data_IF_553712220352
#
_entry.id   IF_553712220352
#
_cell.length_a   1.000
_cell.length_b   1.000
_cell.length_c   1.000
_cell.angle_alpha   90.00
_cell.angle_beta   90.00
_cell.angle_gamma   90.00
#
_symmetry.space_group_name_H-M   'P 1'
#
loop_
_entity.id
_entity.type
_entity.pdbx_description
1 polymer ?
#
# COMPACT_ATOMS: atom_id res chain seq x y z
N UNK A 1 -4.86 -2.31 1.33
CA UNK A 1 -3.39 -2.61 1.57
C UNK A 1 -3.13 -2.34 0.11
N UNK A 2 -1.70 -2.69 -0.17
CA UNK A 2 -1.02 -2.30 -1.04
C UNK A 2 -0.02 -3.49 -1.49
N UNK A 3 0.58 -4.18 -2.15
CA UNK A 3 2.35 -4.64 -2.71
C UNK A 3 2.33 -4.27 -3.83
N UNK A 4 4.02 -5.08 -3.99
CA UNK A 4 4.31 -5.41 -5.72
C UNK A 4 4.47 -6.74 -6.08
N UNK A 5 4.27 -6.83 -6.91
CA UNK A 5 4.72 -8.72 -8.01
C UNK A 5 6.14 -8.63 -7.06
N UNK A 6 6.97 -7.85 -7.65
CA UNK A 6 8.63 -8.07 -7.52
C UNK A 6 8.93 -8.31 -6.21
N UNK A 7 8.20 -8.28 -5.00
CA UNK A 7 8.54 -8.45 -3.67
C UNK A 7 9.63 -9.99 -3.19
N UNK A 8 10.53 -9.71 -2.88
CA UNK A 8 11.24 -11.16 -3.18
C UNK A 8 11.00 -11.23 -1.27
N UNK A 9 11.03 -10.36 -0.56
CA UNK A 9 11.42 -10.21 1.01
C UNK A 9 9.94 -10.80 1.41
N UNK A 10 8.39 -10.44 1.05
CA UNK A 10 7.65 -11.27 1.52
C UNK A 10 6.97 -10.99 0.14
N UNK A 11 6.11 -12.00 0.10
CA UNK A 11 5.71 -13.07 -1.02
C UNK A 11 4.51 -12.23 -1.08
N UNK A 12 3.50 -11.56 -2.35
CA UNK A 12 2.66 -10.60 -1.99
C UNK A 12 1.52 -11.45 -2.33
N UNK A 13 1.79 -13.05 -2.55
CA UNK A 13 0.47 -13.63 -1.81
C UNK A 13 0.14 -14.05 -0.58
N UNK A 14 0.81 -13.13 0.32
CA UNK A 14 0.39 -12.77 1.58
C UNK A 14 -0.54 -11.39 1.71
N UNK A 15 -0.64 -10.76 0.69
CA UNK A 15 -1.71 -9.77 0.32
C UNK A 15 -3.23 -10.41 -0.07
N UNK A 16 -3.10 -11.18 -0.73
CA UNK A 16 -3.97 -11.77 -1.90
C UNK A 16 -4.39 -12.58 -1.07
N UNK A 17 -4.09 -13.68 -0.08
CA UNK A 17 -4.53 -14.51 0.93
C UNK A 17 -5.35 -13.49 2.10
N UNK A 18 -4.83 -12.38 2.13
CA UNK A 18 -5.60 -11.89 3.07
C UNK A 18 -6.80 -11.25 2.59
N UNK A 19 -6.77 -10.73 1.23
CA UNK A 19 -7.71 -9.81 0.54
C UNK A 19 -9.10 -10.82 0.05
N UNK A 20 -8.47 -11.95 -0.12
CA UNK A 20 -9.66 -13.01 -0.22
C UNK A 20 -10.41 -13.62 1.19
N UNK A 21 -9.88 -13.03 2.50
CA UNK A 21 -10.46 -13.69 3.75
C UNK A 21 -11.25 -12.39 3.95
N UNK A 22 -10.89 -11.17 3.49
CA UNK A 22 -11.70 -10.03 3.75
C UNK A 22 -13.00 -10.10 2.72
N UNK A 23 -12.98 -10.20 1.62
CA UNK A 23 -13.71 -10.73 0.72
C UNK A 23 -14.71 -12.03 1.09
N UNK A 24 -14.48 -13.28 1.66
CA UNK A 24 -15.09 -14.36 2.44
C UNK A 24 -16.06 -13.75 3.10
N UNK A 25 -15.68 -12.91 4.65
CA UNK A 25 -16.24 -11.78 5.34
C UNK A 25 -16.95 -10.57 5.56
N UNK A 26 -16.67 -10.56 3.86
CA UNK A 26 -17.55 -9.23 3.32
C UNK A 26 -17.29 -8.10 3.83
N UNK A 27 -15.77 -8.22 4.02
CA UNK A 27 -15.17 -6.60 4.78
C UNK A 27 -14.77 -5.80 3.33
N UNK A 28 -15.03 -4.82 3.74
CA UNK A 28 -14.79 -3.72 2.69
C UNK A 28 -13.00 -3.94 2.74
N UNK A 29 -12.63 -3.59 1.26
CA UNK A 29 -11.12 -3.72 1.27
C UNK A 29 -10.95 -3.07 0.04
N UNK A 30 -9.54 -2.96 0.08
CA UNK A 30 -8.90 -1.99 -1.34
C UNK A 30 -7.51 -2.86 -1.34
N UNK A 31 -6.96 -3.47 -2.70
CA UNK A 31 -5.79 -4.07 -2.94
C UNK A 31 -5.37 -3.88 -4.04
N UNK A 32 -4.23 -3.14 -4.05
CA UNK A 32 -3.51 -2.70 -5.52
C UNK A 32 -2.26 -3.57 -5.10
N UNK A 33 -2.10 -4.50 -6.41
CA UNK A 33 -0.77 -4.85 -6.71
C UNK A 33 -0.01 -4.19 -7.85
N UNK A 34 1.16 -3.35 -7.66
CA UNK A 34 2.14 -2.89 -8.40
C UNK A 34 3.13 -4.11 -9.21
N UNK A 35 3.20 -3.43 -10.32
CA UNK A 35 4.16 -4.66 -11.14
C UNK A 35 5.31 -4.58 -10.78
N UNK A 36 6.20 -3.64 -10.29
CA UNK A 36 7.67 -3.46 -10.16
C UNK A 36 7.35 -2.80 -8.87
N UNK A 37 8.92 -3.03 -8.06
CA UNK A 37 9.47 -2.23 -6.54
C UNK A 37 9.71 -3.22 -5.74
N UNK A 38 10.72 -2.67 -4.20
CA UNK A 38 11.63 -3.54 -3.85
C UNK A 38 10.74 -3.44 -2.51
N UNK A 39 11.01 -4.46 -1.89
CA UNK A 39 10.43 -4.17 -0.23
C UNK A 39 10.83 -3.12 0.68
N UNK A 40 9.97 -2.97 1.28
CA UNK A 40 9.52 -1.79 2.10
C UNK A 40 10.47 -0.40 1.46
N UNK A 41 9.40 -0.30 0.31
CA UNK A 41 9.76 0.83 -0.81
C UNK A 41 9.08 2.12 -0.04
N UNK A 42 8.14 2.26 0.95
CA UNK A 42 7.75 3.03 1.78
C UNK A 42 6.72 4.26 0.66
N UNK A 43 7.95 5.54 0.46
CA UNK A 43 7.04 6.58 -0.32
C UNK A 43 7.25 6.51 -1.85
N UNK A 44 8.55 5.38 -1.94
CA UNK A 44 8.94 5.26 -3.19
C UNK A 44 9.73 6.49 -3.99
N UNK A 45 9.54 7.61 -3.03
CA UNK A 45 10.65 8.57 -3.50
C UNK A 45 11.62 9.31 -2.53
N UNK A 46 12.19 10.40 -3.35
CA UNK A 46 13.49 11.09 -2.73
C UNK A 46 13.45 11.10 -0.98
N UNK A 47 12.07 10.81 -0.36
CA UNK A 47 12.20 11.34 1.15
C UNK A 47 12.48 9.86 1.48
N UNK A 48 12.35 9.19 1.06
CA UNK A 48 12.46 7.82 1.96
C UNK A 48 13.26 6.95 0.89
N UNK A 49 13.91 7.11 -0.08
CA UNK A 49 14.63 6.34 -0.97
C UNK A 49 16.27 6.81 -0.20
N UNK A 50 17.08 5.93 -0.28
CA UNK A 50 18.32 5.98 -0.12
C UNK A 50 19.36 7.00 -0.50
N UNK A 51 20.27 7.87 -0.42
CA UNK A 51 20.85 8.77 -0.99
C UNK A 51 21.43 8.24 -2.31
N UNK A 52 21.76 6.84 -2.62
CA UNK A 52 22.42 6.40 -3.67
C UNK A 52 20.90 6.00 -4.60
N UNK A 53 20.03 6.50 -4.33
CA UNK A 53 18.63 6.06 -5.41
C UNK A 53 17.55 4.74 -5.34
N UNK A 54 18.13 4.07 -4.53
CA UNK A 54 17.68 2.85 -3.79
C UNK A 54 16.42 3.33 -3.09
N UNK A 55 15.01 2.47 -3.68
CA UNK A 55 13.80 2.81 -3.25
C UNK A 55 13.28 3.92 -4.18
N UNK A 56 13.84 4.35 -5.03
CA UNK A 56 12.87 5.44 -6.02
C UNK A 56 12.03 4.18 -6.70
N UNK A 57 11.02 4.24 -6.80
CA UNK A 57 10.20 3.18 -7.56
C UNK A 57 8.99 4.36 -7.92
N UNK A 58 8.54 4.83 -9.19
CA UNK A 58 7.73 6.17 -9.86
C UNK A 58 6.56 5.33 -9.81
N UNK A 59 5.91 4.03 -10.20
CA UNK A 59 4.77 3.56 -10.21
C UNK A 59 4.30 2.92 -9.32
N UNK A 60 5.07 3.03 -7.68
CA UNK A 60 4.17 3.43 -6.48
C UNK A 60 3.29 4.46 -5.56
N UNK A 61 4.10 5.50 -6.68
CA UNK A 61 4.21 7.14 -5.93
C UNK A 61 2.50 7.40 -5.88
N UNK A 62 1.50 6.93 -6.40
CA UNK A 62 -0.19 7.29 -6.25
C UNK A 62 -0.93 6.51 -5.00
N UNK A 63 0.16 5.45 -4.31
CA UNK A 63 -0.42 4.87 -3.17
C UNK A 63 -1.32 5.63 -2.07
N UNK A 64 -0.77 6.84 -1.85
CA UNK A 64 -1.25 7.57 -0.62
C UNK A 64 -2.40 8.02 -1.05
N UNK A 65 -2.33 8.31 -2.26
CA UNK A 65 -3.96 8.91 -3.21
C UNK A 65 -4.83 8.01 -3.14
N UNK A 66 -4.69 6.50 -3.73
CA UNK A 66 -5.65 5.75 -3.74
C UNK A 66 -6.19 5.35 -2.83
N UNK A 67 -5.18 5.04 -1.26
CA UNK A 67 -5.35 5.13 0.11
C UNK A 67 -6.62 6.38 0.24
N UNK A 68 -6.09 7.48 -0.03
CA UNK A 68 -7.02 8.60 0.82
C UNK A 68 -8.71 8.18 -0.27
N UNK A 69 -8.27 7.92 -1.48
CA UNK A 69 -9.78 7.90 -2.07
C UNK A 69 -10.78 6.24 -1.67
N UNK A 70 -9.60 5.58 -1.06
CA UNK A 70 -10.68 4.54 -0.18
C UNK A 70 -11.00 4.70 0.91
N UNK A 71 -10.30 5.93 1.57
CA UNK A 71 -11.08 6.36 2.92
C UNK A 71 -11.72 6.87 3.06
N UNK A 72 -11.82 8.21 1.90
CA UNK A 72 -12.98 8.83 1.97
C UNK A 72 -14.63 8.58 2.59
N UNK A 73 -15.14 7.91 2.04
CA UNK A 73 -16.30 7.06 2.17
C UNK A 73 -17.08 7.02 3.46
N UNK A 74 -15.32 5.92 4.05
CA UNK A 74 -15.20 5.65 5.37
C UNK A 74 -15.79 6.92 6.62
N UNK A 75 -15.26 7.69 6.39
CA UNK A 75 -15.42 9.05 7.07
C UNK A 75 -14.31 9.36 7.84
N UNK A 76 -14.88 10.36 9.39
CA UNK A 76 -13.97 11.06 10.07
C UNK A 76 -13.22 10.02 11.46
N UNK A 77 -12.98 8.94 10.96
CA UNK A 77 -12.88 7.54 12.09
C UNK A 77 -11.15 7.49 12.38
N UNK A 78 -10.54 8.51 11.81
CA UNK A 78 -9.31 9.09 12.21
C UNK A 78 -8.62 10.69 12.55
N UNK A 79 -9.86 11.19 12.90
CA UNK A 79 -10.12 13.08 12.92
C UNK A 79 -10.16 13.10 14.56
N UNK A 80 -10.52 12.14 15.47
CA UNK A 80 -11.01 12.05 16.92
C UNK A 80 -9.86 12.04 17.56
N UNK A 81 -8.55 11.66 17.45
CA UNK A 81 -7.55 12.15 18.00
C UNK A 81 -6.71 13.53 18.45
N UNK A 82 -7.89 14.47 19.16
CA UNK A 82 -6.91 15.22 19.74
C UNK A 82 -6.09 15.09 20.85
N UNK A 83 -4.62 15.55 20.23
CA UNK A 83 -3.77 15.54 21.15
C UNK A 83 -3.65 16.44 21.92
#
# INVERSE_FOLDING_TARGET
MWTTATDTSVPPENALLFAEALQAHHCRYQLIVYPEGKHGSALGNRETAKPDGTYLASDILDWPERFADFARPIGHTFKNCEL
#
